data_IF_236444456815
#
_entry.id   IF_236444456815
#
_cell.length_a   1.000
_cell.length_b   1.000
_cell.length_c   1.000
_cell.angle_alpha   90.00
_cell.angle_beta   90.00
_cell.angle_gamma   90.00
#
_symmetry.space_group_name_H-M   'P 1'
#
loop_
_entity.id
_entity.type
_entity.pdbx_description
1 polymer ?
#
# COMPACT_ATOMS: atom_id res chain seq x y z
N UNK A 1 20.64 8.72 63.10
CA UNK A 1 19.24 7.80 62.57
C UNK A 1 18.70 9.14 61.71
N UNK A 2 18.17 10.33 61.79
CA UNK A 2 17.06 11.12 61.11
C UNK A 2 17.45 11.05 59.70
N UNK A 3 19.50 11.42 59.31
CA UNK A 3 19.69 12.07 58.13
C UNK A 3 20.12 10.65 57.33
N UNK A 4 19.98 9.57 57.62
CA UNK A 4 19.52 7.93 56.74
C UNK A 4 18.05 8.04 56.57
N UNK A 5 17.28 8.09 57.08
CA UNK A 5 15.73 8.09 56.58
C UNK A 5 14.84 9.68 55.79
N UNK A 6 16.23 10.76 55.93
CA UNK A 6 15.95 11.32 55.09
C UNK A 6 16.59 11.56 53.82
N UNK A 7 17.64 10.96 53.56
CA UNK A 7 18.42 10.21 51.93
C UNK A 7 17.49 9.40 51.99
N UNK A 8 16.61 8.41 52.41
CA UNK A 8 15.96 7.24 51.81
C UNK A 8 14.77 7.89 51.41
N UNK A 9 14.27 8.90 52.07
CA UNK A 9 12.74 8.87 51.58
C UNK A 9 13.22 10.19 50.36
N UNK A 10 14.12 11.05 50.29
CA UNK A 10 14.81 11.72 48.82
C UNK A 10 14.86 10.68 47.78
N UNK A 11 15.54 9.47 47.76
CA UNK A 11 15.80 8.48 46.71
C UNK A 11 14.37 8.02 46.54
N UNK A 12 13.60 7.97 47.27
CA UNK A 12 12.17 7.24 46.75
C UNK A 12 11.63 7.88 45.78
N UNK A 13 11.38 9.34 46.22
CA UNK A 13 10.72 10.56 45.67
C UNK A 13 11.40 10.66 44.09
N UNK A 14 12.85 10.73 44.31
CA UNK A 14 13.25 10.91 43.12
C UNK A 14 12.75 9.67 42.02
N UNK A 15 13.00 8.41 42.34
CA UNK A 15 12.80 7.48 41.70
C UNK A 15 11.26 7.39 40.80
N UNK A 16 10.27 8.13 41.97
CA UNK A 16 8.71 8.27 41.30
C UNK A 16 8.69 9.14 40.86
N UNK A 17 9.42 10.15 40.76
CA UNK A 17 9.61 11.16 40.05
C UNK A 17 10.64 10.71 38.18
N UNK A 18 11.32 10.12 38.40
CA UNK A 18 12.02 9.45 37.52
C UNK A 18 10.89 8.61 36.48
N UNK A 19 10.24 7.64 37.39
CA UNK A 19 9.47 6.84 37.06
C UNK A 19 8.46 7.61 36.13
N UNK A 20 7.67 8.77 36.73
CA UNK A 20 6.70 9.85 36.18
C UNK A 20 7.24 10.07 35.02
N UNK A 21 8.56 10.77 34.94
CA UNK A 21 9.00 11.12 33.88
C UNK A 21 9.25 9.98 32.93
N UNK A 22 9.26 9.20 32.84
CA UNK A 22 9.83 7.85 32.24
C UNK A 22 8.39 7.57 31.65
N UNK A 23 7.14 7.44 32.42
CA UNK A 23 5.68 7.01 32.14
C UNK A 23 5.24 8.76 31.46
N UNK A 24 6.07 9.73 30.82
CA UNK A 24 5.56 10.75 30.31
C UNK A 24 6.13 10.83 28.95
N UNK A 25 7.07 10.03 28.96
CA UNK A 25 7.76 9.99 27.57
C UNK A 25 7.05 8.98 26.47
N UNK A 26 6.96 10.81 25.41
CA UNK A 26 5.64 10.10 24.70
C UNK A 26 6.85 8.73 23.23
N UNK A 27 8.06 9.07 23.78
CA UNK A 27 9.10 7.85 22.67
C UNK A 27 10.25 7.23 23.27
N UNK A 28 10.68 6.18 22.96
CA UNK A 28 11.52 5.73 23.44
C UNK A 28 12.45 4.55 23.07
N UNK A 29 13.43 4.22 23.13
CA UNK A 29 14.80 3.64 22.65
C UNK A 29 14.59 2.27 21.86
N UNK A 30 14.75 1.87 20.86
CA UNK A 30 14.89 0.78 20.60
C UNK A 30 14.87 -0.62 21.69
N UNK A 31 16.03 -0.36 22.46
CA UNK A 31 16.09 -1.28 23.29
C UNK A 31 14.85 -1.62 24.54
N UNK A 32 14.26 -0.46 24.80
CA UNK A 32 13.47 -0.05 26.03
C UNK A 32 12.18 -0.73 25.23
N UNK A 33 11.65 -1.22 23.77
CA UNK A 33 10.34 -1.83 23.44
C UNK A 33 10.46 -2.89 23.71
N UNK A 34 9.31 -3.69 23.67
CA UNK A 34 8.90 -4.89 23.80
C UNK A 34 9.19 -5.86 23.10
N UNK A 35 9.76 -6.90 22.95
CA UNK A 35 10.14 -8.01 22.12
C UNK A 35 9.50 -8.02 20.70
N UNK A 36 8.27 -8.22 21.03
CA UNK A 36 7.18 -7.97 19.66
C UNK A 36 7.25 -6.86 18.71
N UNK A 37 7.64 -5.44 18.85
CA UNK A 37 7.81 -4.31 18.55
C UNK A 37 9.04 -4.07 18.15
N UNK A 38 9.81 -5.07 18.03
CA UNK A 38 11.86 -5.36 17.44
C UNK A 38 11.65 -5.89 15.66
N UNK A 39 11.29 -4.58 15.19
CA UNK A 39 11.03 -5.37 13.70
C UNK A 39 12.54 -5.01 13.10
N UNK A 40 13.11 -3.64 13.24
CA UNK A 40 14.24 -3.09 12.44
C UNK A 40 15.23 -2.61 13.86
N UNK A 41 16.29 -3.02 13.75
CA UNK A 41 17.06 -2.55 14.25
C UNK A 41 18.54 -1.57 14.50
N UNK A 42 18.11 -1.48 12.86
CA UNK A 42 18.54 0.11 12.70
C UNK A 42 17.71 1.58 13.04
N UNK A 43 16.65 1.29 13.43
CA UNK A 43 16.10 2.36 13.90
C UNK A 43 16.57 2.44 15.40
N UNK A 44 16.55 3.53 15.97
CA UNK A 44 17.28 3.03 17.46
C UNK A 44 16.28 4.00 18.58
N UNK A 45 15.82 5.12 17.93
CA UNK A 45 15.04 5.79 18.53
C UNK A 45 13.66 6.53 17.69
N UNK A 46 12.98 6.97 18.59
CA UNK A 46 10.97 7.68 18.00
C UNK A 46 10.11 6.45 18.23
N UNK A 47 10.27 5.45 19.28
CA UNK A 47 9.55 4.54 18.84
C UNK A 47 8.32 4.35 20.20
N UNK A 48 7.11 4.19 20.18
CA UNK A 48 5.98 4.40 20.98
C UNK A 48 6.18 3.35 21.80
N UNK A 49 5.73 3.70 23.20
CA UNK A 49 5.20 2.59 23.87
C UNK A 49 4.41 1.41 23.50
N UNK A 50 4.02 0.62 24.06
CA UNK A 50 2.93 -0.54 24.10
C UNK A 50 2.07 0.63 25.45
N UNK A 51 1.02 0.60 24.44
CA UNK A 51 -0.29 1.97 24.80
C UNK A 51 -1.16 0.70 25.44
N UNK A 52 -1.83 -0.03 25.37
CA UNK A 52 -3.09 -0.96 25.63
C UNK A 52 -3.79 0.12 25.33
N UNK A 53 -4.32 0.79 24.63
CA UNK A 53 -5.27 1.91 24.42
C UNK A 53 -5.21 2.79 22.89
N UNK A 54 -5.86 1.99 22.25
CA UNK A 54 -6.69 2.94 20.66
C UNK A 54 -6.16 4.11 21.11
N UNK A 55 -7.40 5.07 21.66
CA UNK A 55 -6.95 6.50 22.25
C UNK A 55 -5.40 7.22 22.55
N UNK A 56 -5.13 6.40 23.01
CA UNK A 56 -3.13 7.05 23.39
C UNK A 56 -2.71 6.32 21.78
N UNK A 57 -2.76 5.67 21.19
CA UNK A 57 -2.20 5.35 19.71
C UNK A 57 -3.37 6.35 18.62
N UNK A 58 -4.31 6.58 18.52
CA UNK A 58 -4.45 7.82 17.78
C UNK A 58 -4.49 9.58 18.35
N UNK A 59 -3.90 9.37 19.74
CA UNK A 59 -3.39 10.54 20.05
C UNK A 59 -1.97 10.67 19.53
N UNK A 60 -1.27 9.84 19.57
CA UNK A 60 0.11 9.74 18.55
C UNK A 60 0.02 10.53 17.37
N UNK A 61 -1.21 10.60 16.83
CA UNK A 61 -0.98 11.50 15.54
C UNK A 61 -0.57 12.97 15.72
N UNK A 62 -0.50 13.44 16.74
CA UNK A 62 -0.66 14.69 17.74
C UNK A 62 1.37 14.81 17.48
N UNK A 63 2.19 13.70 17.16
CA UNK A 63 3.49 14.27 17.72
C UNK A 63 4.62 13.62 16.97
N UNK A 64 5.47 13.61 16.78
CA UNK A 64 6.37 13.02 15.60
C UNK A 64 6.82 11.65 16.47
N UNK A 65 6.98 10.37 15.47
CA UNK A 65 7.39 9.07 15.84
C UNK A 65 8.16 8.50 14.87
N UNK A 66 8.54 7.58 14.78
CA UNK A 66 9.12 6.36 13.69
C UNK A 66 8.29 6.01 12.84
N UNK A 67 7.03 5.98 13.25
CA UNK A 67 5.92 5.35 12.38
C UNK A 67 4.75 6.55 11.76
N UNK A 68 5.61 7.80 11.67
CA UNK A 68 4.58 9.17 11.84
C UNK A 68 4.36 9.38 10.11
N UNK A 69 5.52 9.14 9.13
CA UNK A 69 5.64 9.17 8.11
C UNK A 69 4.97 7.94 7.60
N UNK A 70 5.12 6.33 8.19
CA UNK A 70 4.27 5.78 7.32
C UNK A 70 2.91 5.54 7.26
N UNK A 71 2.83 6.63 8.58
CA UNK A 71 0.64 6.77 9.00
C UNK A 71 0.40 8.07 7.87
N UNK A 72 1.27 8.64 7.91
CA UNK A 72 0.82 10.06 6.93
C UNK A 72 0.82 9.75 5.37
N UNK A 73 2.02 9.34 5.03
CA UNK A 73 2.10 9.05 3.64
C UNK A 73 1.08 8.24 2.98
N UNK A 74 0.54 6.94 3.92
CA UNK A 74 -0.87 6.29 3.03
C UNK A 74 -1.89 6.88 3.92
N UNK A 75 -2.28 7.79 4.57
CA UNK A 75 -3.26 8.31 5.22
C UNK A 75 -3.46 9.51 4.22
N UNK A 76 -2.78 10.03 4.12
CA UNK A 76 -3.35 11.47 2.72
C UNK A 76 -3.08 10.68 1.53
N UNK A 77 -2.44 9.62 1.02
CA UNK A 77 -2.62 9.00 0.15
C UNK A 77 -3.98 8.19 -0.15
N UNK A 78 -4.43 7.48 0.96
CA UNK A 78 -5.94 7.29 0.80
C UNK A 78 -7.18 7.86 0.73
N UNK A 79 -6.65 9.34 1.29
CA UNK A 79 -7.87 10.70 1.20
C UNK A 79 -8.00 11.00 -0.61
N UNK A 80 -6.48 11.10 -0.88
CA UNK A 80 -6.49 11.52 -2.50
C UNK A 80 -6.91 10.38 -2.95
N UNK A 81 -6.62 9.29 -3.34
CA UNK A 81 -7.80 8.71 -3.88
C UNK A 81 -9.10 8.19 -3.89
N UNK A 82 -9.37 8.49 -2.83
CA UNK A 82 -11.19 8.61 -2.34
C UNK A 82 -11.60 9.83 -2.94
N UNK A 83 -10.92 10.90 -3.04
CA UNK A 83 -11.41 12.78 -3.61
C UNK A 83 -11.27 11.98 -5.35
N UNK A 84 -10.06 11.68 -5.54
CA UNK A 84 -9.76 11.23 -7.21
C UNK A 84 -10.71 10.41 -7.56
N UNK A 85 -11.64 9.70 -7.38
CA UNK A 85 -12.46 8.45 -7.46
C UNK A 85 -13.79 9.36 -7.66
N UNK A 86 -14.36 10.23 -6.79
CA UNK A 86 -15.54 10.93 -6.66
C UNK A 86 -15.24 12.20 -8.24
N UNK A 87 -13.92 12.97 -8.11
CA UNK A 87 -13.83 13.52 -9.21
C UNK A 87 -14.15 13.05 -10.54
N UNK A 88 -13.05 11.69 -10.64
CA UNK A 88 -13.15 11.32 -12.13
C UNK A 88 -14.47 10.74 -12.62
N UNK A 89 -14.76 10.09 -11.21
CA UNK A 89 -16.50 9.33 -12.05
C UNK A 89 -16.99 10.74 -12.90
N UNK A 90 -17.44 12.14 -12.07
CA UNK A 90 -17.81 13.19 -12.39
C UNK A 90 -17.39 13.52 -13.85
N UNK A 91 -15.94 13.44 -14.30
CA UNK A 91 -15.54 13.95 -15.24
C UNK A 91 -15.35 12.80 -16.45
N UNK A 92 -15.34 11.65 -16.27
CA UNK A 92 -14.96 10.70 -17.08
C UNK A 92 -16.54 10.18 -17.87
N UNK A 93 -17.46 10.12 -16.62
CA UNK A 93 -18.73 9.94 -17.40
C UNK A 93 -19.54 10.73 -18.38
N UNK A 94 -19.10 11.99 -18.59
CA UNK A 94 -19.22 13.07 -19.04
C UNK A 94 -18.36 13.57 -19.79
N UNK A 95 -17.23 12.74 -20.25
CA UNK A 95 -16.45 12.95 -21.23
C UNK A 95 -16.64 12.26 -22.43
N UNK A 96 -17.44 10.60 -22.57
CA UNK A 96 -17.71 10.29 -23.58
C UNK A 96 -19.37 9.62 -23.93
N UNK A 97 -20.32 9.77 -24.24
CA UNK A 97 -21.51 9.12 -24.16
C UNK A 97 -21.45 7.64 -24.67
N UNK A 98 -20.03 7.13 -25.08
CA UNK A 98 -20.28 5.53 -24.97
C UNK A 98 -19.36 5.23 -23.83
N UNK A 99 -19.45 5.77 -22.54
CA UNK A 99 -18.99 5.32 -21.45
C UNK A 99 -19.71 4.64 -20.69
N UNK A 100 -19.94 3.48 -20.05
CA UNK A 100 -20.37 2.53 -19.84
C UNK A 100 -20.12 1.80 -18.14
N UNK A 101 -21.48 0.76 -17.72
CA UNK A 101 -21.25 0.56 -16.22
C UNK A 101 -20.36 -0.48 -15.82
N UNK A 102 -20.09 -1.26 -17.05
CA UNK A 102 -18.36 -1.92 -16.97
C UNK A 102 -17.16 -1.38 -16.88
N UNK A 103 -17.36 0.10 -17.51
CA UNK A 103 -16.05 1.15 -16.96
C UNK A 103 -15.99 1.25 -15.44
N UNK A 104 -17.52 1.75 -14.66
CA UNK A 104 -17.19 1.97 -13.60
C UNK A 104 -17.01 0.66 -12.36
N UNK A 105 -17.45 -0.30 -12.58
CA UNK A 105 -17.07 -1.63 -12.10
C UNK A 105 -15.41 -1.59 -12.17
N UNK A 106 -15.32 -1.85 -13.10
CA UNK A 106 -13.52 -1.78 -13.46
C UNK A 106 -12.90 -0.84 -12.69
N UNK A 107 -13.12 0.20 -12.91
CA UNK A 107 -12.71 1.82 -12.03
C UNK A 107 -12.63 1.62 -10.60
N UNK A 108 -13.67 0.60 -10.73
CA UNK A 108 -14.07 0.50 -8.55
C UNK A 108 -13.46 -0.66 -7.96
N UNK A 109 -12.92 -1.31 -8.88
CA UNK A 109 -11.99 -2.25 -8.06
C UNK A 109 -10.32 -1.81 -7.62
N UNK A 110 -10.25 -0.90 -8.42
CA UNK A 110 -8.57 -0.27 -8.59
C UNK A 110 -9.13 0.63 -7.47
N UNK A 111 -10.23 1.38 -7.32
CA UNK A 111 -10.14 2.40 -6.38
C UNK A 111 -10.54 2.11 -4.97
N UNK A 112 -11.49 1.19 -4.93
CA UNK A 112 -11.76 0.02 -3.40
C UNK A 112 -10.71 -0.40 -3.08
N UNK A 113 -9.42 -1.21 -4.04
CA UNK A 113 -8.01 -2.11 -3.64
C UNK A 113 -7.15 -0.70 -3.66
N UNK A 114 -6.90 0.11 -4.03
CA UNK A 114 -6.51 1.30 -3.39
C UNK A 114 -6.49 1.75 -2.15
N UNK A 115 -8.08 2.18 -1.99
CA UNK A 115 -8.20 2.85 -0.73
C UNK A 115 -8.49 2.23 0.59
N UNK A 116 -8.59 0.57 0.18
CA UNK A 116 -8.99 -0.15 0.80
C UNK A 116 -6.77 -0.75 1.80
N UNK A 117 -6.14 -0.57 0.25
CA UNK A 117 -4.65 -0.73 0.85
C UNK A 117 -3.89 0.30 1.39
N UNK A 118 -3.95 1.86 1.59
CA UNK A 118 -3.53 2.73 2.03
C UNK A 118 -4.22 3.02 3.27
N UNK A 119 -5.91 2.75 3.27
CA UNK A 119 -6.39 3.18 4.46
C UNK A 119 -6.03 1.82 5.89
N UNK A 120 -5.91 0.76 5.08
CA UNK A 120 -5.21 -0.66 6.02
C UNK A 120 -4.54 -0.46 6.90
N UNK A 121 -2.92 0.02 5.64
CA UNK A 121 -1.82 0.75 6.23
C UNK A 121 -1.30 1.37 7.21
N UNK A 122 -2.21 2.88 7.06
CA UNK A 122 -2.11 4.08 7.50
C UNK A 122 -2.99 3.56 9.13
N UNK A 123 -4.14 2.76 9.44
CA UNK A 123 -4.34 2.18 10.65
C UNK A 123 -3.73 1.12 11.51
N UNK A 124 -2.98 0.42 10.75
CA UNK A 124 -2.19 -0.72 11.30
C UNK A 124 -0.78 0.19 12.02
N UNK A 125 -0.74 1.14 11.16
CA UNK A 125 0.69 2.37 11.23
C UNK A 125 0.34 2.71 12.66
N UNK A 126 -0.83 3.41 12.65
CA UNK A 126 -1.54 4.54 13.76
C UNK A 126 -1.64 3.30 15.22
N UNK A 127 -2.55 2.18 15.27
CA UNK A 127 -2.36 1.25 16.20
C UNK A 127 -1.21 0.28 16.41
N UNK A 128 -0.27 0.06 15.68
CA UNK A 128 0.69 -0.68 15.56
C UNK A 128 1.52 -0.77 17.36
N UNK A 129 1.53 0.23 18.12
CA UNK A 129 1.83 0.30 19.67
C UNK A 129 1.05 -0.15 20.60
N UNK A 130 -0.77 -0.70 20.53
CA UNK A 130 -1.43 -0.81 21.14
C UNK A 130 -0.99 -2.32 21.82
N UNK A 131 -1.21 -3.19 21.52
CA UNK A 131 -1.16 -4.29 21.61
C UNK A 131 -0.28 -5.65 20.83
N UNK A 132 0.13 -6.67 21.25
CA UNK A 132 1.03 -7.52 20.65
C UNK A 132 0.02 -8.30 19.58
N UNK A 133 -1.54 -8.34 20.22
CA UNK A 133 -2.24 -8.89 19.61
C UNK A 133 -2.78 -8.19 18.61
N UNK A 134 -3.44 -6.84 18.73
CA UNK A 134 -3.79 -5.49 18.00
C UNK A 134 -2.89 -5.37 16.77
N UNK A 135 -1.68 -5.50 17.22
CA UNK A 135 -0.39 -5.34 15.80
C UNK A 135 -0.46 -6.32 14.82
N UNK A 136 -0.37 -7.36 15.43
CA UNK A 136 -0.52 -8.98 14.91
C UNK A 136 -1.71 -9.05 13.88
N UNK A 137 -2.55 -8.63 14.12
CA UNK A 137 -4.19 -8.31 13.45
C UNK A 137 -4.37 -7.15 12.38
N UNK A 138 -3.58 -6.02 12.92
CA UNK A 138 -3.76 -5.03 11.51
C UNK A 138 -2.72 -5.26 10.77
N UNK A 139 -1.42 -5.65 11.05
CA UNK A 139 -0.24 -6.18 10.32
C UNK A 139 -0.80 -7.35 9.31
N UNK A 140 -2.05 -8.15 9.65
CA UNK A 140 -2.81 -8.90 8.50
C UNK A 140 -3.52 -8.46 7.21
N UNK A 141 -4.43 -7.40 8.29
CA UNK A 141 -5.32 -6.24 7.36
C UNK A 141 -4.14 -5.81 6.01
N UNK A 142 -3.12 -4.90 6.54
CA UNK A 142 -1.96 -4.51 5.97
C UNK A 142 -1.76 -5.25 4.75
N UNK A 143 -1.23 -6.31 4.88
CA UNK A 143 -1.07 -7.37 4.10
C UNK A 143 -2.18 -7.92 2.86
N UNK A 144 -3.40 -7.46 3.34
CA UNK A 144 -4.31 -8.37 2.58
C UNK A 144 -4.75 -7.29 1.90
N UNK A 145 -4.42 -5.64 2.34
CA UNK A 145 -4.70 -4.47 1.10
C UNK A 145 -3.65 -4.28 0.83
N UNK A 146 -2.33 -5.31 0.60
CA UNK A 146 -1.61 -5.28 -1.09
C UNK A 146 -2.00 -5.52 -1.65
N UNK A 147 -2.78 -7.33 -1.32
CA UNK A 147 -3.45 -8.20 -2.61
C UNK A 147 -4.50 -7.50 -3.14
N UNK A 148 -5.27 -6.44 -2.31
CA UNK A 148 -6.53 -5.86 -3.06
C UNK A 148 -6.14 -4.78 -3.79
N UNK A 149 -4.71 -4.20 -3.39
CA UNK A 149 -4.48 -3.18 -4.67
C UNK A 149 -3.87 -3.94 -5.58
N UNK A 150 -3.42 -4.49 -5.76
CA UNK A 150 -2.96 -5.97 -6.77
C UNK A 150 -3.76 -6.24 -7.50
N UNK A 151 -4.71 -6.84 -7.16
CA UNK A 151 -5.75 -7.51 -7.84
C UNK A 151 -6.80 -6.73 -8.58
N UNK A 152 -6.96 -5.55 -7.54
CA UNK A 152 -7.33 -4.60 -8.23
C UNK A 152 -7.39 -3.51 -9.39
N UNK A 153 -5.91 -3.44 -9.09
CA UNK A 153 -5.15 -2.86 -10.25
C UNK A 153 -5.22 -4.04 -11.84
N UNK A 154 -5.35 -5.11 -11.29
CA UNK A 154 -5.22 -5.51 -12.68
C UNK A 154 -6.66 -6.01 -13.73
N UNK A 155 -7.56 -5.81 -12.79
CA UNK A 155 -8.99 -5.96 -13.30
C UNK A 155 -9.40 -5.13 -14.60
N UNK A 156 -9.31 -3.60 -14.04
CA UNK A 156 -9.61 -2.77 -15.13
C UNK A 156 -8.40 -2.88 -16.53
N UNK A 157 -6.99 -2.90 -16.08
CA UNK A 157 -5.99 -3.25 -16.98
C UNK A 157 -6.08 -4.78 -17.98
N UNK A 158 -6.73 -5.64 -17.59
CA UNK A 158 -6.97 -6.79 -18.05
C UNK A 158 -8.58 -6.46 -19.03
N UNK A 159 -9.29 -5.55 -18.63
CA UNK A 159 -10.52 -5.19 -19.18
C UNK A 159 -10.52 -4.48 -20.30
N UNK A 160 -9.58 -3.41 -20.64
CA UNK A 160 -9.20 -2.57 -21.72
C UNK A 160 -7.92 -3.43 -22.27
N UNK A 161 -7.58 -3.96 -21.90
CA UNK A 161 -6.18 -5.01 -23.10
C UNK A 161 -6.68 -6.26 -23.40
N UNK A 162 -8.32 -6.49 -23.19
CA UNK A 162 -8.52 -7.92 -23.71
C UNK A 162 -10.30 -7.52 -23.86
N UNK A 163 -10.83 -6.40 -23.88
CA UNK A 163 -12.52 -6.74 -24.28
C UNK A 163 -12.59 -7.18 -25.82
N UNK A 164 -12.17 -7.05 -26.36
CA UNK A 164 -11.88 -7.80 -27.92
C UNK A 164 -12.43 -9.45 -27.56
N UNK A 165 -11.64 -10.15 -26.85
CA UNK A 165 -11.40 -11.71 -26.74
C UNK A 165 -11.97 -11.75 -25.09
N UNK A 166 -13.23 -11.69 -24.23
CA UNK A 166 -14.08 -12.20 -23.43
C UNK A 166 -13.47 -13.25 -22.77
N UNK A 167 -13.47 -14.28 -23.40
CA UNK A 167 -13.06 -15.50 -23.07
C UNK A 167 -11.53 -15.60 -22.44
N UNK A 168 -10.75 -14.62 -22.96
CA UNK A 168 -8.89 -14.52 -22.32
C UNK A 168 -8.77 -13.23 -21.10
N UNK A 169 -9.79 -12.55 -21.34
CA UNK A 169 -9.88 -11.01 -20.06
C UNK A 169 -10.26 -12.53 -18.99
N UNK A 170 -11.64 -13.09 -19.00
CA UNK A 170 -12.21 -13.79 -18.18
C UNK A 170 -11.24 -14.97 -17.49
N UNK A 171 -10.34 -15.72 -18.37
CA UNK A 171 -9.05 -16.52 -18.10
C UNK A 171 -8.08 -15.82 -17.29
N UNK A 172 -7.76 -14.79 -17.46
CA UNK A 172 -6.64 -13.91 -16.90
C UNK A 172 -7.84 -12.48 -15.76
N UNK A 173 -8.21 -13.17 -15.44
CA UNK A 173 -9.45 -12.72 -14.26
C UNK A 173 -9.51 -13.53 -13.22
N UNK A 174 -9.61 -14.92 -13.39
CA UNK A 174 -9.68 -15.88 -12.89
C UNK A 174 -8.16 -16.48 -12.47
N UNK A 175 -7.33 -16.11 -13.46
CA UNK A 175 -5.64 -16.48 -12.54
C UNK A 175 -5.31 -15.46 -11.58
N UNK A 176 -5.80 -14.02 -12.21
CA UNK A 176 -5.01 -12.83 -11.01
C UNK A 176 -5.44 -13.40 -9.51
N UNK A 177 -7.42 -13.87 -9.66
CA UNK A 177 -8.22 -13.79 -8.62
C UNK A 177 -7.54 -15.02 -8.25
N UNK A 178 -7.51 -16.26 -8.70
CA UNK A 178 -6.48 -17.17 -7.46
C UNK A 178 -5.28 -17.08 -7.07
N UNK A 179 -4.16 -16.35 -7.91
CA UNK A 179 -3.09 -15.90 -7.27
C UNK A 179 -3.58 -15.05 -5.90
N UNK A 180 -4.44 -14.12 -6.00
CA UNK A 180 -4.35 -13.12 -4.69
C UNK A 180 -4.92 -13.82 -3.95
N UNK A 181 -6.01 -14.75 -4.12
CA UNK A 181 -6.33 -16.05 -2.75
C UNK A 181 -5.18 -16.49 -2.53
N UNK A 182 -4.80 -17.37 -2.64
CA UNK A 182 -3.49 -17.79 -2.46
C UNK A 182 -2.95 -16.85 -1.76
N UNK A 183 -1.99 -15.72 -2.41
CA UNK A 183 -1.17 -14.81 -2.07
C UNK A 183 -1.87 -13.85 -0.52
N UNK A 184 -3.26 -14.11 -0.07
CA UNK A 184 -4.15 -13.56 0.48
C UNK A 184 -4.31 -14.31 1.95
N UNK A 185 -4.34 -16.14 1.62
CA UNK A 185 -4.15 -16.89 2.73
C UNK A 185 -2.86 -17.39 3.48
N UNK A 186 -1.85 -17.20 2.52
CA UNK A 186 0.05 -17.13 3.22
C UNK A 186 -0.21 -15.72 3.81
N UNK A 187 -0.31 -14.65 3.56
CA UNK A 187 0.31 -13.53 3.85
C UNK A 187 -0.68 -13.27 5.24
N UNK A 188 -1.61 -14.29 5.56
CA UNK A 188 -2.06 -13.92 6.74
C UNK A 188 -2.05 -15.02 8.07
N UNK A 189 -1.18 -15.85 7.40
CA UNK A 189 -0.98 -16.75 7.98
C UNK A 189 0.14 -16.53 9.02
N UNK A 190 0.10 -17.40 10.65
CA UNK A 190 0.87 -17.08 11.68
C UNK A 190 2.11 -17.37 11.29
N UNK A 191 2.03 -18.44 10.53
CA UNK A 191 3.93 -19.39 10.31
C UNK A 191 5.00 -18.16 9.47
N UNK A 192 4.38 -16.94 8.67
CA UNK A 192 4.94 -16.33 7.82
C UNK A 192 5.57 -15.11 7.86
N UNK A 193 5.33 -14.13 9.24
CA UNK A 193 5.24 -13.02 9.73
C UNK A 193 6.51 -13.16 10.63
N UNK A 194 7.21 -13.94 10.70
CA UNK A 194 8.54 -13.84 11.62
C UNK A 194 9.17 -12.60 10.67
N UNK A 195 9.78 -11.56 10.87
CA UNK A 195 10.94 -10.48 11.09
C UNK A 195 12.06 -11.14 9.40
N UNK A 196 12.46 -12.80 10.18
CA UNK A 196 13.38 -13.23 9.27
C UNK A 196 12.60 -14.15 7.56
N UNK A 197 11.31 -14.29 7.84
CA UNK A 197 10.74 -13.97 6.42
C UNK A 197 10.28 -12.79 5.85
N UNK A 198 10.71 -11.74 6.02
CA UNK A 198 10.08 -10.28 5.15
C UNK A 198 11.02 -10.57 3.89
N UNK A 199 11.79 -11.12 3.34
CA UNK A 199 12.44 -11.12 2.03
C UNK A 199 11.36 -11.87 1.51
N UNK A 200 10.82 -13.47 1.89
CA UNK A 200 9.63 -14.11 1.44
C UNK A 200 8.43 -13.41 1.10
N UNK A 201 8.14 -12.59 2.12
CA UNK A 201 6.84 -12.09 2.20
C UNK A 201 7.05 -10.72 0.74
N UNK A 202 8.05 -10.23 1.19
CA UNK A 202 8.23 -9.16 0.09
C UNK A 202 8.20 -9.90 -1.87
N UNK A 203 8.83 -10.56 -1.94
CA UNK A 203 9.26 -11.70 -3.27
C UNK A 203 7.65 -12.02 -3.18
N UNK A 204 6.75 -13.05 -2.31
CA UNK A 204 5.51 -13.63 -3.14
C UNK A 204 4.53 -12.17 -3.56
N UNK A 205 4.69 -10.95 -2.63
CA UNK A 205 4.01 -9.82 -3.45
C UNK A 205 4.74 -9.35 -4.67
N UNK A 206 5.56 -9.33 -5.00
CA UNK A 206 6.37 -9.25 -6.20
C UNK A 206 6.19 -9.94 -7.27
N UNK A 207 6.20 -11.50 -7.22
CA UNK A 207 5.59 -12.09 -7.79
C UNK A 207 3.96 -12.04 -7.96
N UNK A 208 3.47 -11.93 -7.79
CA UNK A 208 2.11 -12.04 -7.38
C UNK A 208 1.75 -10.27 -8.41
N UNK A 209 2.20 -9.38 -8.57
CA UNK A 209 2.30 -8.05 -9.12
C UNK A 209 3.18 -8.87 -11.05
N UNK A 210 4.22 -9.57 -10.76
CA UNK A 210 4.75 -10.04 -11.94
C UNK A 210 4.09 -11.11 -12.54
N UNK A 211 3.15 -10.99 -12.09
CA UNK A 211 1.65 -12.40 -12.49
C UNK A 211 1.48 -11.40 -14.12
N UNK A 212 1.12 -10.23 -14.46
CA UNK A 212 1.27 -9.70 -15.58
C UNK A 212 2.11 -10.03 -16.26
N UNK A 213 3.04 -10.07 -16.42
CA UNK A 213 4.04 -10.38 -17.48
C UNK A 213 3.54 -11.12 -18.57
N UNK A 214 2.87 -12.34 -18.26
CA UNK A 214 2.15 -13.55 -18.43
C UNK A 214 0.95 -13.06 -19.24
N UNK A 215 -0.39 -11.98 -19.18
CA UNK A 215 -1.40 -11.70 -20.03
C UNK A 215 -0.59 -10.55 -20.92
N UNK A 216 0.17 -9.78 -19.96
CA UNK A 216 1.12 -8.57 -21.29
C UNK A 216 1.64 -9.05 -22.76
N UNK A 217 2.57 -10.04 -22.19
CA UNK A 217 3.25 -10.75 -23.10
C UNK A 217 2.36 -11.39 -24.15
N UNK A 218 1.52 -12.32 -23.85
CA UNK A 218 0.32 -12.96 -24.65
C UNK A 218 -0.56 -11.81 -25.45
N UNK A 219 -0.80 -10.33 -24.51
CA UNK A 219 -1.71 -9.51 -25.44
C UNK A 219 -0.96 -9.04 -26.53
N UNK A 220 0.46 -8.89 -26.36
CA UNK A 220 1.64 -8.05 -27.27
C UNK A 220 2.28 -9.37 -28.45
N UNK A 221 2.12 -10.91 -28.32
CA UNK A 221 1.86 -11.78 -29.12
C UNK A 221 0.83 -11.87 -30.11
N UNK A 222 -0.49 -11.34 -29.83
CA UNK A 222 -1.54 -11.35 -30.24
C UNK A 222 -2.05 -10.23 -30.95
N UNK A 223 -1.74 -9.04 -30.62
CA UNK A 223 -2.18 -7.79 -30.83
C UNK A 223 -1.18 -7.17 -31.58
N UNK A 224 -0.06 -7.34 -30.96
CA UNK A 224 1.03 -6.18 -31.17
C UNK A 224 1.70 -5.16 -30.20
N UNK A 225 2.60 -4.77 -30.06
CA UNK A 225 3.24 -4.02 -29.17
C UNK A 225 2.78 -2.54 -29.01
N UNK A 226 2.18 -2.23 -30.35
CA UNK A 226 1.62 -0.77 -30.35
C UNK A 226 0.15 -0.77 -29.92
N UNK A 227 -0.84 -2.26 -30.17
CA UNK A 227 -1.61 -2.24 -29.48
C UNK A 227 -2.65 -2.20 -28.09
N UNK A 228 -1.22 -2.79 -27.53
CA UNK A 228 -1.29 -3.38 -25.64
C UNK A 228 -0.49 -1.64 -24.95
N UNK A 229 0.19 -0.76 -25.96
CA UNK A 229 0.60 0.61 -25.45
C UNK A 229 -0.85 1.08 -25.06
N UNK A 230 -1.25 1.56 -26.51
CA UNK A 230 -2.97 2.56 -25.89
C UNK A 230 -3.56 1.24 -25.22
N UNK A 231 -4.24 0.57 -25.60
CA UNK A 231 -5.13 -0.60 -24.90
C UNK A 231 -5.25 -0.49 -23.40
N UNK A 232 -3.78 -1.47 -22.91
CA UNK A 232 -3.81 -1.65 -22.04
C UNK A 232 -2.77 -0.56 -21.36
N UNK A 233 -2.42 0.75 -21.76
CA UNK A 233 -1.69 1.54 -21.49
C UNK A 233 0.00 0.63 -20.53
N UNK A 234 0.60 0.11 -21.49
CA UNK A 234 1.38 -0.64 -21.10
C UNK A 234 2.51 0.38 -20.38
N UNK A 235 2.93 1.25 -21.12
CA UNK A 235 4.23 2.00 -20.56
C UNK A 235 3.87 2.14 -18.95
N UNK A 236 2.76 2.62 -18.95
CA UNK A 236 2.47 3.38 -17.44
C UNK A 236 2.40 2.31 -16.48
N UNK A 237 1.95 0.63 -16.87
CA UNK A 237 1.86 -0.40 -16.27
C UNK A 237 3.28 -0.82 -16.10
N UNK A 238 4.05 -0.85 -16.92
CA UNK A 238 5.78 -1.17 -16.58
C UNK A 238 6.32 0.29 -15.75
N UNK A 239 6.36 1.20 -15.92
CA UNK A 239 6.36 2.02 -14.99
C UNK A 239 5.88 1.95 -13.57
N UNK A 240 4.48 1.84 -13.51
CA UNK A 240 4.10 0.78 -11.99
C UNK A 240 4.76 0.25 -11.52
N UNK A 241 5.20 -1.20 -12.09
CA UNK A 241 5.83 -2.15 -11.93
C UNK A 241 7.57 -1.71 -11.39
N UNK A 242 7.79 -1.11 -11.92
CA UNK A 242 9.65 -0.51 -11.69
C UNK A 242 9.50 -0.15 -10.64
N UNK A 243 8.67 0.95 -10.22
CA UNK A 243 8.20 1.75 -8.77
C UNK A 243 7.98 0.64 -7.66
N UNK A 244 7.32 -0.42 -8.31
CA UNK A 244 6.83 -1.43 -7.19
C UNK A 244 7.89 -2.16 -7.01
N UNK A 245 8.65 -2.81 -7.60
CA UNK A 245 10.05 -3.58 -7.51
C UNK A 245 11.29 -2.70 -6.59
N UNK A 246 11.32 -1.53 -7.17
CA UNK A 246 12.55 -0.80 -6.28
C UNK A 246 12.06 -0.43 -5.69
N UNK A 247 10.84 -0.07 -4.62
CA UNK A 247 10.25 0.07 -3.41
C UNK A 247 10.45 -1.26 -2.37
N UNK A 248 10.51 -2.41 -2.95
CA UNK A 248 10.23 -3.17 -2.49
C UNK A 248 11.92 -4.08 -2.20
N UNK A 249 12.27 -3.39 -2.87
CA UNK A 249 14.07 -3.75 -2.91
C UNK A 249 14.55 -3.15 -1.68
N UNK A 250 14.49 -1.74 -1.59
CA UNK A 250 14.74 -0.76 -0.55
C UNK A 250 14.33 -1.41 0.32
N UNK A 251 12.51 -1.71 0.94
CA UNK A 251 12.07 -2.40 1.82
C UNK A 251 12.76 -3.54 2.29
N UNK A 252 13.01 -4.80 1.35
CA UNK A 252 13.87 -5.88 1.87
C UNK A 252 15.39 -5.46 2.08
N UNK A 253 16.08 -4.44 2.02
CA UNK A 253 17.31 -4.31 1.82
C UNK A 253 17.73 -3.97 3.08
N UNK A 254 16.49 -2.86 4.26
CA UNK A 254 16.46 -2.01 4.93
C UNK A 254 17.48 -0.63 5.01
N UNK A 255 17.29 -0.32 3.34
CA UNK A 255 18.44 0.88 3.17
C UNK A 255 17.91 2.30 2.84
N UNK A 256 18.06 3.35 3.26
CA UNK A 256 19.43 3.83 3.93
C UNK A 256 19.22 3.54 5.26
N UNK A 257 18.80 3.10 6.06
CA UNK A 257 18.72 3.06 7.51
C UNK A 257 20.00 1.87 7.82
N UNK A 258 20.17 0.79 7.58
CA UNK A 258 20.92 0.16 7.46
C UNK A 258 22.70 0.29 7.32
N UNK A 259 22.75 1.47 6.36
CA UNK A 259 24.64 2.57 6.09
C UNK A 259 24.74 3.27 7.10
N UNK A 260 23.32 3.81 7.84
CA UNK A 260 23.83 4.73 9.12
C UNK A 260 22.39 4.66 10.59
N UNK A 261 22.77 3.63 11.09
CA UNK A 261 21.84 3.49 11.90
C UNK A 261 21.41 4.58 12.89
N UNK A 262 20.25 4.98 13.22
CA UNK A 262 19.89 6.17 13.80
C UNK A 262 19.68 7.21 13.15
N UNK A 263 20.05 7.54 12.37
CA UNK A 263 19.90 8.89 10.93
C UNK A 263 18.62 8.85 10.37
N UNK A 264 18.22 7.69 10.28
CA UNK A 264 16.62 7.57 9.71
C UNK A 264 15.78 7.43 10.32
N UNK A 265 15.86 7.55 11.42
CA UNK A 265 14.92 7.11 12.47
C UNK A 265 13.40 7.57 12.30
N UNK A 266 13.23 9.03 12.13
CA UNK A 266 11.79 9.51 11.61
C UNK A 266 12.19 9.99 10.50
N UNK A 267 12.75 10.42 9.29
CA UNK A 267 12.70 10.35 8.35
C UNK A 267 13.29 9.62 7.03
N UNK A 268 13.04 8.99 5.97
CA UNK A 268 13.57 8.39 5.20
C UNK A 268 14.05 7.76 5.41
N UNK A 269 13.55 6.13 6.12
CA UNK A 269 13.76 5.20 6.38
C UNK A 269 13.18 3.89 4.97
N UNK A 270 13.63 3.04 4.98
CA UNK A 270 13.47 2.03 3.80
C UNK A 270 11.84 1.85 3.79
N UNK A 271 11.25 1.58 4.88
CA UNK A 271 9.70 2.24 4.66
C UNK A 271 8.90 2.71 4.68
N UNK A 272 9.47 3.93 4.85
CA UNK A 272 8.76 5.24 4.57
C UNK A 272 8.94 5.75 2.88
N UNK A 273 10.06 5.11 2.40
CA UNK A 273 10.28 5.42 0.96
C UNK A 273 9.46 4.30 -0.08
N UNK A 274 9.38 2.97 0.81
CA UNK A 274 8.09 2.06 0.10
C UNK A 274 6.79 2.31 -0.31
N UNK A 275 6.61 3.52 1.06
CA UNK A 275 5.32 3.79 1.18
C UNK A 275 5.36 4.53 0.36
N UNK A 276 5.64 5.96 -0.14
CA UNK A 276 5.98 7.04 -1.21
C UNK A 276 5.91 6.52 -2.36
N UNK A 277 6.53 5.01 -2.93
CA UNK A 277 6.65 4.53 -4.10
C UNK A 277 5.51 4.09 -4.48
N UNK A 278 4.52 3.16 -3.09
CA UNK A 278 3.06 2.42 -3.81
C UNK A 278 2.58 3.57 -3.76
N UNK A 279 2.21 4.72 -3.40
CA UNK A 279 1.07 5.97 -3.54
C UNK A 279 1.58 6.63 -4.84
N UNK A 280 2.63 6.75 -5.38
CA UNK A 280 3.30 6.99 -6.55
C UNK A 280 2.77 5.67 -7.88
N UNK A 281 3.15 4.61 -7.39
CA UNK A 281 2.77 3.55 -8.50
C UNK A 281 1.25 3.69 -8.44
N UNK A 282 0.13 3.93 -7.43
CA UNK A 282 -1.09 3.87 -7.60
C UNK A 282 -1.34 5.13 -8.52
N UNK A 283 -0.54 6.47 -8.25
CA UNK A 283 -0.72 7.49 -9.10
C UNK A 283 -0.67 7.37 -10.75
N UNK A 284 0.44 6.61 -11.00
CA UNK A 284 0.81 6.44 -12.54
C UNK A 284 -0.33 5.85 -13.01
N UNK A 285 -0.85 4.25 -12.45
CA UNK A 285 -1.56 3.59 -12.65
C UNK A 285 -3.33 3.79 -12.85
N UNK A 286 -3.06 4.94 -12.06
CA UNK A 286 -4.49 5.99 -12.54
C UNK A 286 -4.25 6.43 -13.57
N UNK A 287 -3.30 7.14 -13.89
CA UNK A 287 -3.14 7.98 -15.70
C UNK A 287 -3.19 6.83 -16.89
N UNK A 288 -2.58 5.83 -16.16
CA UNK A 288 -2.90 4.93 -17.19
C UNK A 288 -4.11 4.00 -17.57
N UNK A 289 -5.13 3.87 -16.37
CA UNK A 289 -6.37 3.64 -16.51
C UNK A 289 -6.97 4.84 -17.20
N UNK A 290 -6.90 6.35 -17.07
CA UNK A 290 -7.61 6.98 -17.86
C UNK A 290 -7.07 7.26 -19.34
N UNK A 291 -6.00 6.81 -19.57
CA UNK A 291 -5.79 6.85 -20.46
C UNK A 291 -5.85 5.93 -21.39
N UNK A 292 -6.67 5.18 -21.09
CA UNK A 292 -6.43 3.44 -21.72
C UNK A 292 -8.36 3.76 -21.95
N UNK A 293 -8.91 4.54 -20.87
CA UNK A 293 -10.24 4.55 -20.92
C UNK A 293 -10.44 5.72 -21.99
N UNK A 294 -9.95 6.29 -22.30
CA UNK A 294 -9.84 7.69 -23.27
C UNK A 294 -9.88 6.81 -24.94
N UNK A 295 -9.00 6.31 -24.77
CA UNK A 295 -7.87 5.51 -26.21
C UNK A 295 -9.39 4.59 -26.43
N UNK A 296 -9.86 3.54 -25.56
CA UNK A 296 -10.84 2.74 -25.71
C UNK A 296 -12.64 3.54 -26.57
N UNK A 297 -12.60 4.53 -25.69
CA UNK A 297 -14.25 5.12 -25.79
C UNK A 297 -13.84 6.35 -27.52
N UNK A 298 -12.69 6.82 -27.42
CA UNK A 298 -12.76 7.12 -28.76
C UNK A 298 -12.40 6.35 -30.04
N UNK A 299 -12.23 4.95 -29.87
CA UNK A 299 -12.62 4.13 -30.34
C UNK A 299 -13.65 3.41 -31.20
N UNK A 300 -14.77 3.36 -29.84
CA UNK A 300 -16.16 3.66 -29.59
C UNK A 300 -16.62 4.36 -30.52
N UNK A 301 -16.17 5.96 -30.19
CA UNK A 301 -17.02 7.00 -30.77
C UNK A 301 -17.06 6.77 -32.09
N UNK A 302 -15.66 6.70 -32.79
CA UNK A 302 -15.51 6.68 -34.52
C UNK A 302 -16.41 5.75 -34.94
N UNK A 303 -16.39 4.56 -34.73
CA UNK A 303 -17.44 3.12 -34.71
C UNK A 303 -18.70 3.64 -35.04
N UNK A 304 -19.26 4.67 -33.86
CA UNK A 304 -20.31 5.10 -34.08
C UNK A 304 -21.11 5.59 -35.28
N UNK A 305 -20.46 6.84 -35.18
CA UNK A 305 -20.10 7.53 -36.41
C UNK A 305 -19.86 7.29 -37.81
N UNK A 306 -19.44 5.99 -37.62
CA UNK A 306 -19.72 5.53 -39.09
C UNK A 306 -20.85 4.54 -39.35
N UNK A 307 -21.07 3.58 -38.23
CA UNK A 307 -22.81 3.08 -38.23
C UNK A 307 -23.18 4.04 -38.41
N UNK A 308 -23.88 5.54 -38.31
CA UNK A 308 -24.24 6.39 -38.42
C UNK A 308 -24.71 6.92 -39.85
N UNK A 309 -23.58 7.16 -41.07
CA UNK A 309 -23.06 7.47 -41.53
C UNK A 309 -23.57 6.61 -42.50
N UNK A 310 -23.59 5.02 -42.64
CA UNK A 310 -23.91 3.97 -43.09
C UNK A 310 -25.43 3.92 -42.90
N UNK A 311 -26.00 4.42 -41.94
CA UNK A 311 -27.37 4.12 -42.14
C UNK A 311 -28.84 5.43 -42.86
N UNK A 312 -27.51 6.18 -43.53
CA UNK A 312 -28.61 7.23 -43.81
C UNK A 312 -28.37 7.05 -45.62
#
# INVERSE_FOLDING_TARGET
MDTAKKAASEAVETTKEVEKKIENKLTILWHEIDTWQQDNHYIISGYRPQSNSYRKSFKSLGYLHNESVNIYTHLLGAIAILISSLVLYQVLRSRWDTATREDVWVFSCFFLGATACLSMSAAFHTISNHSHEVARFGNQLDYAGIVFLIWGSFIPVLYYGFQSEPAMMKKYWAMITTLAACTAVVSTHSSFRTPALRPFRALMFVFLGLSAVIPMFHGISVYGLEHMRYAASLDWVVSQGALYIIGAAIYAARVPEKWSPGRFDIWGSSHQIFHVLVVMAAATHLVGLVKAFDHEHSRRNVQLLESLLESQ
#
